data_IF_148849303748
#
_entry.id   IF_148849303748
#
_cell.length_a   1.000
_cell.length_b   1.000
_cell.length_c   1.000
_cell.angle_alpha   90.00
_cell.angle_beta   90.00
_cell.angle_gamma   90.00
#
_symmetry.space_group_name_H-M   'P 1'
#
loop_
_entity.id
_entity.type
_entity.pdbx_description
1 polymer ?
#
# COMPACT_ATOMS: atom_id res chain seq x y z
N UNK A 1 -19.03 3.01 13.04
CA UNK A 1 -19.20 3.40 11.45
C UNK A 1 -19.41 2.58 10.55
N UNK A 2 -18.12 1.73 10.16
CA UNK A 2 -18.49 0.93 8.69
C UNK A 2 -19.48 -0.53 9.28
N UNK A 3 -19.12 -1.10 10.43
CA UNK A 3 -19.85 -1.96 10.58
C UNK A 3 -21.20 -1.71 11.19
N UNK A 4 -21.54 -0.93 11.06
CA UNK A 4 -23.15 -0.16 12.00
C UNK A 4 -23.32 0.14 10.47
N UNK A 5 -23.04 0.88 9.48
CA UNK A 5 -23.44 1.52 8.22
C UNK A 5 -23.66 0.83 7.43
N UNK A 6 -23.10 -0.27 7.25
CA UNK A 6 -22.85 -1.24 5.83
C UNK A 6 -24.79 -2.13 5.99
N UNK A 7 -24.99 -2.75 7.29
CA UNK A 7 -26.37 -3.30 7.24
C UNK A 7 -27.45 -2.24 7.09
N UNK A 8 -27.10 -0.82 7.09
CA UNK A 8 -28.49 -0.31 6.88
C UNK A 8 -28.32 0.43 5.14
N UNK A 9 -27.58 0.76 4.43
CA UNK A 9 -26.66 1.18 3.60
C UNK A 9 -26.83 0.16 2.48
N UNK A 10 -26.25 -1.07 3.05
CA UNK A 10 -25.60 -1.59 1.71
C UNK A 10 -24.45 -1.78 1.47
N UNK A 11 -23.97 -2.38 0.35
CA UNK A 11 -22.88 -2.72 -0.56
C UNK A 11 -21.96 -1.09 -0.65
N UNK A 12 -22.88 -0.26 -1.23
CA UNK A 12 -22.45 0.90 -1.81
C UNK A 12 -22.91 1.99 -1.22
N UNK A 13 -22.08 3.00 -0.41
CA UNK A 13 -22.85 4.09 0.20
C UNK A 13 -21.81 4.98 0.69
N UNK A 14 -22.11 6.76 0.44
CA UNK A 14 -21.54 7.21 0.73
C UNK A 14 -21.63 8.34 2.48
N UNK A 15 -20.78 8.64 2.93
CA UNK A 15 -20.47 9.27 4.02
C UNK A 15 -19.88 10.66 3.96
N UNK A 16 -20.23 11.34 4.68
CA UNK A 16 -19.27 13.27 4.45
C UNK A 16 -18.68 13.12 6.22
N UNK A 17 -17.33 12.71 5.38
CA UNK A 17 -16.37 12.95 6.71
C UNK A 17 -15.50 14.34 6.46
N UNK A 18 -15.65 14.80 7.61
CA UNK A 18 -14.98 16.10 7.48
C UNK A 18 -15.30 16.94 6.46
N UNK A 19 -14.66 17.80 5.59
CA UNK A 19 -14.79 18.22 4.02
C UNK A 19 -15.00 17.85 2.88
N UNK A 20 -14.75 15.97 2.76
CA UNK A 20 -14.72 14.99 1.86
C UNK A 20 -16.26 14.24 1.86
N UNK A 21 -16.45 13.89 0.53
CA UNK A 21 -17.49 13.17 0.83
C UNK A 21 -16.48 11.74 0.19
N UNK A 22 -16.87 10.14 1.16
CA UNK A 22 -16.24 9.38 1.40
C UNK A 22 -17.21 7.93 0.72
N UNK A 23 -16.86 7.54 -0.42
CA UNK A 23 -17.41 6.33 -0.81
C UNK A 23 -17.27 4.83 -0.28
N UNK A 24 -17.94 4.19 0.06
CA UNK A 24 -17.66 2.89 0.60
C UNK A 24 -17.76 1.87 -0.09
N UNK A 25 -17.23 0.90 -1.09
CA UNK A 25 -17.43 -0.37 -2.01
C UNK A 25 -17.00 -1.91 -1.22
N UNK A 26 -18.28 -2.32 -0.67
CA UNK A 26 -17.58 -3.37 0.69
C UNK A 26 -18.24 -4.70 0.37
N UNK A 27 -17.51 -5.68 0.06
CA UNK A 27 -18.25 -6.91 -0.27
C UNK A 27 -17.37 -6.92 -2.06
N UNK A 28 -17.55 -8.46 -2.21
CA UNK A 28 -16.73 -8.68 -3.29
C UNK A 28 -17.62 -8.66 -4.83
N UNK A 29 -18.91 -8.10 -5.08
CA UNK A 29 -19.91 -8.02 -5.93
C UNK A 29 -18.73 -6.68 -6.58
N UNK A 30 -18.43 -5.73 -5.72
CA UNK A 30 -18.48 -4.07 -5.71
C UNK A 30 -17.52 -3.86 -5.82
N UNK A 31 -16.37 -4.46 -4.97
CA UNK A 31 -15.13 -4.30 -5.04
C UNK A 31 -14.06 -4.10 -6.23
N UNK A 32 -14.30 -4.88 -7.24
CA UNK A 32 -13.59 -4.70 -8.56
C UNK A 32 -14.01 -3.49 -9.26
N UNK A 33 -15.10 -2.68 -8.58
CA UNK A 33 -15.02 -1.21 -9.38
C UNK A 33 -14.17 -0.66 -8.74
N UNK A 34 -13.45 -0.70 -7.52
CA UNK A 34 -12.69 0.16 -6.84
C UNK A 34 -11.41 -0.18 -7.47
N UNK A 35 -10.78 -1.44 -7.06
CA UNK A 35 -9.43 -2.09 -7.74
C UNK A 35 -9.02 -2.09 -9.08
N UNK A 36 -10.19 -2.22 -10.28
CA UNK A 36 -9.73 -2.05 -11.41
C UNK A 36 -10.23 -0.97 -12.23
N UNK A 37 -10.53 0.45 -11.28
CA UNK A 37 -11.27 1.81 -12.07
C UNK A 37 -9.27 2.06 -12.79
N UNK A 38 -9.36 2.75 -13.77
CA UNK A 38 -8.08 3.30 -13.87
C UNK A 38 -7.79 4.47 -13.53
N UNK A 39 -6.35 5.08 -13.37
CA UNK A 39 -5.56 5.97 -12.94
C UNK A 39 -7.07 7.78 -13.10
N UNK A 40 -7.54 7.71 -13.89
CA UNK A 40 -8.42 8.76 -14.48
C UNK A 40 -9.20 8.58 -13.74
N UNK A 41 -10.05 7.45 -13.58
CA UNK A 41 -11.39 7.55 -12.90
C UNK A 41 -11.64 7.32 -11.39
N UNK A 42 -9.96 6.87 -10.59
CA UNK A 42 -9.57 6.98 -9.26
C UNK A 42 -8.53 6.78 -9.44
N UNK A 43 -8.02 8.11 -9.41
CA UNK A 43 -6.25 8.50 -8.51
C UNK A 43 -6.03 8.20 -7.31
N UNK A 44 -4.67 7.23 -7.60
CA UNK A 44 -3.88 7.37 -5.82
C UNK A 44 -3.21 8.45 -5.29
N UNK A 45 -3.17 9.56 -6.57
CA UNK A 45 -2.26 10.49 -6.58
C UNK A 45 -2.39 11.66 -5.04
N UNK A 46 -3.61 11.37 -5.42
CA UNK A 46 -4.57 13.27 -4.38
C UNK A 46 -4.49 12.66 -3.13
N UNK A 47 -4.74 11.41 -3.16
CA UNK A 47 -5.01 10.75 -1.75
C UNK A 47 -3.52 10.07 -0.79
N UNK A 48 -2.85 10.21 -1.58
CA UNK A 48 -1.67 9.68 -1.25
C UNK A 48 -0.38 10.48 -1.12
N UNK A 49 -0.33 11.65 -1.80
CA UNK A 49 0.50 13.37 -1.42
C UNK A 49 1.36 13.45 -0.24
N UNK A 50 0.30 13.24 0.67
CA UNK A 50 0.33 13.16 1.64
C UNK A 50 2.17 12.57 2.31
N UNK A 51 2.48 11.42 1.47
CA UNK A 51 3.81 10.57 2.09
C UNK A 51 4.96 11.41 1.21
N UNK A 52 4.73 12.59 0.26
CA UNK A 52 5.80 12.79 -0.77
C UNK A 52 7.04 13.62 0.28
N UNK A 53 6.55 14.40 1.96
CA UNK A 53 7.80 14.41 2.71
C UNK A 53 8.42 13.41 3.97
N UNK A 54 8.11 11.92 3.20
CA UNK A 54 8.75 11.01 4.08
C UNK A 54 9.42 10.40 3.27
N UNK A 55 8.63 10.23 1.62
CA UNK A 55 9.60 9.50 0.44
C UNK A 55 10.50 10.22 -0.06
N UNK A 56 10.38 11.45 -0.33
CA UNK A 56 10.87 12.36 -1.18
C UNK A 56 10.25 13.03 -2.40
N UNK A 57 10.67 13.61 -3.20
CA UNK A 57 9.98 14.22 -4.34
C UNK A 57 10.34 13.61 -5.46
N UNK A 58 9.79 13.95 -6.33
CA UNK A 58 10.09 12.64 -7.77
C UNK A 58 10.23 11.15 -7.72
N UNK A 59 9.38 10.86 -6.67
CA UNK A 59 8.94 9.19 -6.57
C UNK A 59 7.63 9.33 -6.41
N UNK A 60 7.43 7.78 -6.75
CA UNK A 60 5.99 6.81 -6.52
C UNK A 60 4.64 7.90 -6.39
N UNK A 61 4.14 8.82 -5.46
CA UNK A 61 3.22 9.54 -5.81
C UNK A 61 2.91 11.12 -5.64
N UNK A 62 4.91 11.28 -6.16
CA UNK A 62 4.71 12.49 -6.73
C UNK A 62 5.47 12.55 -8.37
N UNK A 63 5.25 11.16 -8.91
CA UNK A 63 4.97 11.36 -10.21
C UNK A 63 4.29 11.18 -11.00
N UNK A 64 4.33 11.38 -12.58
CA UNK A 64 3.25 10.84 -13.21
C UNK A 64 3.03 9.49 -13.66
N UNK A 65 1.84 8.95 -13.86
CA UNK A 65 0.92 7.83 -13.25
C UNK A 65 1.93 7.21 -14.44
N UNK A 66 2.59 6.89 -15.63
CA UNK A 66 3.53 6.07 -16.42
C UNK A 66 4.91 6.06 -15.81
N UNK A 67 5.74 7.51 -15.31
CA UNK A 67 6.85 7.16 -14.69
C UNK A 67 6.67 6.25 -12.85
N UNK A 68 5.65 6.45 -12.52
CA UNK A 68 5.00 5.57 -11.59
C UNK A 68 5.34 4.08 -11.82
N UNK A 69 4.40 3.89 -12.56
CA UNK A 69 4.51 2.58 -13.16
C UNK A 69 6.09 1.76 -13.55
N UNK A 70 7.02 2.60 -13.86
CA UNK A 70 8.57 2.09 -14.46
C UNK A 70 9.32 2.11 -12.84
N UNK A 71 8.24 3.04 -11.75
CA UNK A 71 8.99 2.71 -10.89
C UNK A 71 8.84 2.10 -10.00
N UNK A 72 7.65 1.12 -9.97
CA UNK A 72 7.34 -0.17 -9.68
C UNK A 72 7.78 -1.21 -10.37
N UNK A 73 7.95 -1.59 -11.77
CA UNK A 73 8.94 -1.97 -12.39
C UNK A 73 10.11 -2.58 -11.98
N UNK A 74 10.88 -1.28 -11.78
CA UNK A 74 12.44 -1.33 -10.78
C UNK A 74 12.48 -2.21 -9.49
N UNK A 75 11.37 -1.85 -9.25
CA UNK A 75 10.78 -2.28 -7.63
C UNK A 75 10.61 -3.80 -7.52
N UNK A 76 9.15 -4.69 -8.11
CA UNK A 76 9.22 -6.01 -8.70
C UNK A 76 10.22 -6.67 -9.40
N UNK A 77 11.29 -6.02 -10.17
CA UNK A 77 12.47 -6.85 -10.50
C UNK A 77 13.57 -7.36 -9.42
N UNK A 78 13.82 -6.45 -8.66
CA UNK A 78 14.25 -6.59 -7.16
C UNK A 78 13.71 -8.16 -5.81
N UNK A 79 12.73 -8.43 -6.45
CA UNK A 79 11.67 -8.81 -5.25
C UNK A 79 11.48 -9.86 -6.48
N UNK A 80 11.84 -10.66 -7.68
CA UNK A 80 11.88 -11.82 -8.11
C UNK A 80 11.92 -12.88 -7.40
N UNK A 81 11.34 -14.20 -7.98
CA UNK A 81 11.87 -15.30 -7.15
C UNK A 81 13.53 -15.61 -7.14
N UNK A 82 14.88 -15.09 -7.97
CA UNK A 82 15.57 -15.26 -8.23
C UNK A 82 16.90 -14.73 -7.46
N UNK A 83 15.92 -13.53 -7.20
CA UNK A 83 16.30 -12.65 -6.06
C UNK A 83 16.82 -12.64 -4.74
N UNK A 84 14.67 -13.29 -4.82
CA UNK A 84 14.63 -13.44 -3.51
C UNK A 84 14.72 -14.76 -2.66
N UNK A 85 15.60 -15.81 -3.55
CA UNK A 85 16.32 -17.39 -2.96
C UNK A 85 17.58 -16.52 -2.42
N UNK A 86 18.28 -15.24 -2.98
CA UNK A 86 20.03 -14.71 -2.39
C UNK A 86 19.84 -14.25 -1.35
N UNK A 87 18.52 -13.20 -0.90
CA UNK A 87 18.47 -12.61 0.29
C UNK A 87 18.02 -13.73 1.43
N UNK A 88 17.39 -14.98 1.18
CA UNK A 88 17.48 -16.09 2.33
C UNK A 88 18.54 -16.20 3.53
N UNK A 89 19.56 -16.39 3.01
CA UNK A 89 20.58 -16.69 3.87
C UNK A 89 21.01 -15.42 4.46
N UNK A 90 20.93 -14.27 4.15
CA UNK A 90 21.36 -12.67 4.71
C UNK A 90 19.93 -12.59 5.68
N UNK A 91 18.78 -13.18 5.40
CA UNK A 91 17.48 -12.67 6.40
C UNK A 91 17.78 -13.64 7.74
N UNK A 92 18.00 -15.10 7.37
CA UNK A 92 18.24 -15.61 8.44
C UNK A 92 19.76 -15.19 9.55
N UNK A 93 20.49 -14.88 8.95
CA UNK A 93 22.11 -14.40 9.39
C UNK A 93 21.49 -13.03 10.42
N UNK A 94 20.88 -12.26 9.64
CA UNK A 94 20.09 -10.96 10.39
C UNK A 94 19.68 -10.97 11.46
N UNK A 95 18.55 -12.64 11.60
CA UNK A 95 17.67 -12.98 12.28
C UNK A 95 18.32 -13.38 13.69
N UNK A 96 19.37 -13.81 13.53
CA UNK A 96 20.52 -14.90 14.13
C UNK A 96 21.61 -13.94 15.31
N UNK A 97 21.45 -13.27 14.64
CA UNK A 97 22.64 -11.95 14.82
C UNK A 97 21.49 -10.76 15.80
N UNK A 98 20.53 -10.52 15.47
CA UNK A 98 19.58 -10.22 16.72
C UNK A 98 18.83 -10.80 17.89
N UNK A 99 18.86 -12.00 17.85
CA UNK A 99 18.33 -12.65 18.68
C UNK A 99 20.05 -13.21 19.79
N UNK A 100 20.89 -13.00 19.14
CA UNK A 100 22.09 -12.77 20.07
C UNK A 100 22.59 -11.80 20.73
N UNK A 101 21.96 -10.27 20.39
CA UNK A 101 22.18 -9.46 20.82
C UNK A 101 21.13 -9.25 21.82
N UNK A 102 20.03 -9.63 21.57
CA UNK A 102 18.44 -9.70 22.38
C UNK A 102 18.77 -10.26 23.89
N UNK A 103 20.61 -11.55 23.32
CA UNK A 103 20.12 -12.40 24.56
C UNK A 103 21.26 -11.62 25.70
N UNK A 104 22.21 -11.01 24.96
CA UNK A 104 23.31 -10.72 25.79
C UNK A 104 22.96 -8.95 26.52
N UNK A 105 21.76 -8.51 26.05
CA UNK A 105 21.47 -7.56 26.42
C UNK A 105 20.37 -7.72 27.61
N UNK A 106 19.86 -8.97 27.94
CA UNK A 106 19.24 -9.30 29.08
C UNK A 106 20.12 -10.38 29.86
N UNK A 107 20.90 -10.15 29.45
CA UNK A 107 21.83 -10.95 30.85
C UNK A 107 22.92 -10.34 31.47
#
# INVERSE_FOLDING_TARGET
MLREEYPKLGSVFTLKLLNKNISFFVGPDVSAHFFKAPESDLSQQEVYRFNVPIFGPGVVFDVDYSVRQEQFRFFTEALRVTKLKGYVDQMVMEAEVSVFWLNMSIS
#
